data_IF_982971447084
#
_entry.id   IF_982971447084
#
_cell.length_a   1.000
_cell.length_b   1.000
_cell.length_c   1.000
_cell.angle_alpha   90.00
_cell.angle_beta   90.00
_cell.angle_gamma   90.00
#
_symmetry.space_group_name_H-M   'P 1'
#
loop_
_entity.id
_entity.type
_entity.pdbx_description
1 polymer ?
#
# COMPACT_ATOMS: atom_id res chain seq x y z
N UNK A 1 25.28 22.50 9.48
CA UNK A 1 23.84 21.95 9.47
C UNK A 1 23.02 21.44 8.09
N UNK A 2 22.86 21.72 7.26
CA UNK A 2 22.30 21.26 6.04
C UNK A 2 22.88 20.13 5.74
N UNK A 3 24.39 19.80 5.02
CA UNK A 3 25.03 18.71 5.07
C UNK A 3 24.84 17.60 5.76
N UNK A 4 24.83 17.34 7.72
CA UNK A 4 24.50 16.50 7.91
C UNK A 4 23.32 15.99 8.08
N UNK A 5 22.16 16.63 8.11
CA UNK A 5 20.73 16.49 7.82
C UNK A 5 20.61 15.59 6.81
N UNK A 6 21.31 15.94 5.41
CA UNK A 6 21.14 15.08 4.24
C UNK A 6 21.61 13.66 4.54
N UNK A 7 22.78 13.95 4.64
CA UNK A 7 23.89 12.61 5.13
C UNK A 7 23.00 11.50 6.10
N UNK A 8 22.38 12.29 7.46
CA UNK A 8 21.39 11.25 7.85
C UNK A 8 20.11 10.45 7.57
N UNK A 9 19.12 11.19 6.92
CA UNK A 9 18.05 11.37 6.34
C UNK A 9 18.78 10.05 5.10
N UNK A 10 20.00 10.31 3.97
CA UNK A 10 20.12 9.31 3.59
C UNK A 10 20.35 8.04 3.99
N UNK A 11 20.99 8.09 4.78
CA UNK A 11 21.76 7.07 5.87
C UNK A 11 20.64 6.30 6.21
N UNK A 12 19.40 6.76 6.44
CA UNK A 12 17.91 6.52 7.06
C UNK A 12 17.27 5.59 5.88
N UNK A 13 16.89 6.26 4.89
CA UNK A 13 15.97 5.57 3.74
C UNK A 13 17.05 4.61 3.22
N UNK A 14 18.75 4.76 2.83
CA UNK A 14 19.48 3.46 2.66
C UNK A 14 19.18 2.27 3.34
N UNK A 15 19.08 2.77 4.48
CA UNK A 15 18.82 1.51 5.97
C UNK A 15 17.26 0.88 5.61
N UNK A 16 16.44 1.24 5.13
CA UNK A 16 14.90 1.12 5.30
C UNK A 16 14.89 0.15 4.11
N UNK A 17 15.63 1.09 2.64
CA UNK A 17 16.03 -0.03 1.86
C UNK A 17 15.95 -1.34 1.67
N UNK A 18 17.44 -1.16 2.71
CA UNK A 18 18.05 -2.45 2.29
C UNK A 18 17.18 -3.89 3.54
N UNK A 19 16.75 -2.95 4.14
CA UNK A 19 16.08 -4.15 5.57
C UNK A 19 14.72 -3.84 5.81
N UNK A 20 13.73 -3.52 4.86
CA UNK A 20 12.66 -3.59 4.85
C UNK A 20 12.25 -3.65 2.99
N UNK A 21 13.06 -4.17 2.07
CA UNK A 21 12.75 -4.25 0.76
C UNK A 21 11.67 -5.42 0.54
N UNK A 22 11.79 -6.72 0.61
CA UNK A 22 11.28 -8.05 0.43
C UNK A 22 10.01 -7.55 1.67
N UNK A 23 9.88 -6.93 2.49
CA UNK A 23 8.34 -6.75 3.16
C UNK A 23 7.56 -5.21 2.50
N UNK A 24 8.44 -4.52 1.94
CA UNK A 24 7.41 -3.36 0.63
C UNK A 24 7.07 -4.21 -0.13
N UNK A 25 7.48 -5.16 -0.67
CA UNK A 25 6.92 -5.94 -2.18
C UNK A 25 5.74 -6.70 -1.45
N UNK A 26 6.16 -7.17 -0.09
CA UNK A 26 4.84 -8.31 -0.03
C UNK A 26 3.78 -7.74 0.70
N UNK A 27 3.95 -6.35 0.98
CA UNK A 27 2.96 -5.46 1.32
C UNK A 27 2.46 -5.01 0.35
N UNK A 28 3.28 -4.37 -0.63
CA UNK A 28 2.58 -4.12 -2.12
C UNK A 28 1.39 -5.40 -2.85
N UNK A 29 1.75 -6.69 -2.62
CA UNK A 29 1.26 -7.65 -2.55
C UNK A 29 -0.18 -8.31 -1.85
N UNK A 30 -0.23 -7.86 -0.91
CA UNK A 30 -1.39 -7.63 -0.16
C UNK A 30 -2.54 -6.77 -0.28
N UNK A 31 -1.97 -5.60 -0.63
CA UNK A 31 -2.24 -4.40 -1.09
C UNK A 31 -3.15 -4.73 -2.55
N UNK A 32 -2.36 -5.28 -3.21
CA UNK A 32 -2.49 -5.14 -5.38
C UNK A 32 -4.08 -6.51 -4.77
N UNK A 33 -4.34 -7.51 -3.74
CA UNK A 33 -5.20 -7.93 -4.11
C UNK A 33 -6.66 -7.60 -3.96
N UNK A 34 -6.31 -6.44 -3.35
CA UNK A 34 -8.02 -5.04 -3.48
C UNK A 34 -7.79 -4.46 -4.84
N UNK A 35 -6.42 -3.80 -5.23
CA UNK A 35 -6.41 -3.38 -6.35
C UNK A 35 -6.89 -3.76 -7.39
N UNK A 36 -6.71 -5.15 -7.83
CA UNK A 36 -6.90 -6.03 -8.86
C UNK A 36 -8.32 -6.33 -8.66
N UNK A 37 -8.70 -6.97 -7.47
CA UNK A 37 -10.16 -7.73 -7.15
C UNK A 37 -11.27 -6.51 -6.74
N UNK A 38 -12.06 -6.36 -6.31
CA UNK A 38 -13.52 -5.69 -6.22
C UNK A 38 -13.42 -4.16 -4.84
N UNK A 39 -11.73 -5.03 -4.07
CA UNK A 39 -11.99 -4.06 -2.93
C UNK A 39 -11.11 -2.72 -2.86
N UNK A 40 -11.12 -2.64 -1.93
CA UNK A 40 -10.79 -0.92 -1.62
C UNK A 40 -9.74 -1.21 -0.58
N UNK A 41 -8.70 0.08 -1.05
CA UNK A 41 -7.35 -0.32 0.58
C UNK A 41 -7.10 1.00 1.20
N UNK A 42 -8.03 0.90 2.29
CA UNK A 42 -8.26 1.84 3.34
C UNK A 42 -6.80 2.33 3.94
N UNK A 43 -6.28 3.54 3.70
CA UNK A 43 -5.42 4.27 4.65
C UNK A 43 -5.92 4.36 6.19
N UNK A 44 -5.23 4.12 6.80
CA UNK A 44 -5.26 4.15 8.82
C UNK A 44 -3.97 5.51 8.86
N UNK A 45 -4.36 6.60 8.87
CA UNK A 45 -2.75 7.06 9.06
C UNK A 45 -2.90 8.13 10.57
N UNK A 46 -2.13 8.14 11.29
CA UNK A 46 -2.04 9.00 12.30
C UNK A 46 -0.90 10.02 12.64
N UNK A 47 -1.23 10.84 13.67
CA UNK A 47 -0.49 12.16 13.84
C UNK A 47 0.31 12.85 12.14
N UNK A 48 1.01 13.08 12.60
CA UNK A 48 2.14 13.77 11.21
C UNK A 48 2.12 12.66 10.10
N UNK A 49 2.01 11.64 10.40
CA UNK A 49 1.60 10.31 9.03
C UNK A 49 0.55 10.50 8.14
N UNK A 50 -0.45 11.64 8.73
CA UNK A 50 -1.68 12.03 7.89
C UNK A 50 -1.30 12.36 6.52
N UNK A 51 0.57 12.87 6.45
CA UNK A 51 1.05 13.54 5.47
C UNK A 51 0.90 12.44 4.07
N UNK A 52 1.03 11.07 4.77
CA UNK A 52 0.84 9.54 3.37
C UNK A 52 -0.32 9.65 3.00
N UNK A 53 -1.21 10.04 3.48
CA UNK A 53 -2.89 9.67 3.17
C UNK A 53 -3.41 10.99 2.24
N UNK A 54 -3.13 12.10 2.61
CA UNK A 54 -3.47 13.29 1.96
C UNK A 54 -2.12 12.74 0.33
N UNK A 55 -0.93 12.59 0.56
CA UNK A 55 -0.07 11.87 -1.14
C UNK A 55 -0.58 11.36 -1.90
N UNK A 56 -1.67 10.16 -0.64
CA UNK A 56 -2.25 9.05 -1.54
C UNK A 56 -3.53 9.32 -2.16
N UNK A 57 -4.51 9.83 -1.59
CA UNK A 57 -5.45 10.50 -2.10
C UNK A 57 -5.49 11.68 -3.30
N UNK A 58 -4.39 12.89 -2.89
CA UNK A 58 -4.67 13.68 -3.56
C UNK A 58 -3.14 14.58 -4.08
N UNK A 59 -2.30 13.72 -4.18
CA UNK A 59 -1.13 13.79 -4.96
C UNK A 59 -1.19 13.30 -6.19
N UNK A 60 0.07 14.22 -6.97
CA UNK A 60 -0.06 13.56 -8.41
C UNK A 60 0.07 12.72 -9.04
N UNK A 61 0.54 11.40 -8.42
CA UNK A 61 -0.58 10.24 -9.06
C UNK A 61 -0.59 9.80 -7.76
N UNK A 62 -1.89 9.68 -7.49
CA UNK A 62 -3.17 8.91 -6.41
C UNK A 62 -2.94 7.53 -6.45
N UNK A 63 -3.24 6.92 -5.31
CA UNK A 63 -2.62 5.28 -5.04
C UNK A 63 -4.27 5.07 -5.81
N UNK A 64 -4.16 3.94 -6.67
CA UNK A 64 -5.37 3.28 -7.30
C UNK A 64 -6.24 2.75 -6.24
N UNK A 65 -7.69 2.61 -6.06
CA UNK A 65 -8.49 2.25 -5.30
C UNK A 65 -8.21 2.88 -3.91
N UNK A 66 -7.61 3.96 -3.93
CA UNK A 66 -7.60 4.11 -2.31
C UNK A 66 -8.80 4.81 -1.34
N UNK A 67 -9.07 4.88 -0.48
CA UNK A 67 -9.79 5.54 0.31
C UNK A 67 -9.13 5.66 1.94
N UNK A 68 -9.70 7.07 2.77
CA UNK A 68 -9.69 6.92 3.91
C UNK A 68 -10.37 5.99 4.78
N UNK A 69 -9.68 5.29 5.91
CA UNK A 69 -10.40 4.98 6.99
C UNK A 69 -11.19 5.58 7.84
N UNK A 70 -12.26 5.52 7.91
CA UNK A 70 -13.38 5.86 8.92
C UNK A 70 -13.71 5.09 9.95
N UNK A 71 -14.10 5.35 11.37
CA UNK A 71 -14.98 4.10 11.90
C UNK A 71 -15.98 3.51 11.39
N UNK A 72 -17.02 4.43 10.68
CA UNK A 72 -18.00 3.98 9.98
C UNK A 72 -17.99 2.98 9.19
N UNK A 73 -16.42 2.82 8.32
CA UNK A 73 -15.97 1.69 7.16
C UNK A 73 -16.89 0.48 7.74
N UNK A 74 -17.70 -0.16 6.88
CA UNK A 74 -17.74 -1.25 6.53
C UNK A 74 -17.08 -2.42 5.45
N UNK A 75 -16.13 -3.33 6.14
CA UNK A 75 -15.33 -3.82 5.23
C UNK A 75 -15.86 -5.30 4.53
N UNK A 76 -15.71 -5.59 3.72
CA UNK A 76 -15.65 -6.54 3.20
C UNK A 76 -14.22 -7.37 3.04
N UNK A 77 -14.52 -8.75 2.65
CA UNK A 77 -12.99 -9.60 2.31
C UNK A 77 -12.39 -9.16 1.31
N UNK A 78 -12.74 -8.48 0.44
CA UNK A 78 -12.25 -7.84 -0.63
C UNK A 78 -11.07 -7.17 -0.24
N UNK A 79 -11.30 -6.39 0.52
CA UNK A 79 -10.85 -5.03 1.34
C UNK A 79 -9.59 -5.27 1.60
N UNK A 80 -9.04 -3.99 1.94
CA UNK A 80 -7.14 -4.39 2.50
C UNK A 80 -6.85 -3.17 3.36
N UNK A 81 -6.14 -3.01 4.31
CA UNK A 81 -6.09 -1.90 4.85
C UNK A 81 -4.59 -1.51 5.32
N UNK A 82 -3.57 -0.50 5.56
CA UNK A 82 -2.80 -0.60 5.77
C UNK A 82 -2.86 0.83 7.11
N UNK A 83 -2.01 0.76 7.75
CA UNK A 83 -1.94 1.19 8.99
C UNK A 83 -0.88 2.15 8.89
N UNK A 84 -0.89 3.45 9.44
CA UNK A 84 0.75 3.96 9.70
C UNK A 84 0.42 5.23 10.94
N UNK A 85 1.66 4.61 11.92
CA UNK A 85 1.80 5.33 12.85
C UNK A 85 3.14 5.88 13.44
N UNK A 86 3.45 6.79 13.86
CA UNK A 86 4.93 6.87 14.45
C UNK A 86 5.27 5.88 14.92
N UNK A 87 4.46 5.33 16.45
CA UNK A 87 4.82 4.25 16.80
C UNK A 87 3.63 3.30 17.39
N UNK A 88 4.31 1.76 17.36
CA UNK A 88 3.59 0.71 17.15
C UNK A 88 3.03 0.73 18.53
N UNK A 89 3.10 1.18 19.50
CA UNK A 89 2.02 1.28 20.97
C UNK A 89 1.43 2.44 20.87
N UNK A 90 0.56 3.42 19.67
CA UNK A 90 -0.12 3.78 19.41
C UNK A 90 -2.17 3.70 19.73
N UNK A 91 -2.37 3.58 20.49
CA UNK A 91 -3.49 2.80 21.12
C UNK A 91 -5.03 3.04 20.17
N UNK A 92 -5.02 4.37 19.48
CA UNK A 92 -5.62 4.15 18.32
C UNK A 92 -5.41 3.10 16.90
N UNK A 93 -3.98 2.74 16.58
CA UNK A 93 -3.62 2.06 15.84
C UNK A 93 -3.76 0.54 16.00
N UNK A 94 -3.82 0.55 17.53
CA UNK A 94 -3.94 -0.83 17.52
C UNK A 94 -5.11 -1.33 18.03
N UNK A 95 -6.10 -0.55 18.82
CA UNK A 95 -7.64 -0.90 18.32
C UNK A 95 -8.09 -1.14 17.12
N UNK A 96 -7.97 0.05 16.31
CA UNK A 96 -7.98 -1.31 14.42
C UNK A 96 -7.35 -2.04 14.70
N UNK A 97 -6.23 -2.59 14.49
CA UNK A 97 -5.73 -3.90 14.29
C UNK A 97 -5.93 -4.44 15.04
N UNK A 98 -6.65 -4.80 16.34
CA UNK A 98 -7.11 -5.85 16.91
C UNK A 98 -8.55 -6.06 16.26
N UNK A 99 -9.39 -5.15 16.32
CA UNK A 99 -10.24 -5.40 15.33
C UNK A 99 -10.76 -5.76 14.29
N UNK A 100 -9.40 -5.48 13.38
CA UNK A 100 -9.13 -6.04 11.52
C UNK A 100 -8.89 -7.55 12.15
N UNK A 101 -7.94 -8.13 12.99
CA UNK A 101 -7.22 -9.17 13.38
C UNK A 101 -9.13 -10.15 13.77
N UNK A 102 -9.38 -9.72 14.71
CA UNK A 102 -11.03 -10.18 14.89
C UNK A 102 -11.94 -10.74 13.43
N UNK A 103 -11.86 -9.60 13.23
CA UNK A 103 -12.89 -9.29 11.86
C UNK A 103 -12.28 -10.57 10.35
N UNK A 104 -10.69 -10.69 10.55
CA UNK A 104 -10.40 -11.52 9.90
C UNK A 104 -9.92 -11.04 8.24
N UNK A 105 -9.91 -9.47 8.65
CA UNK A 105 -9.42 -8.03 7.41
C UNK A 105 -8.03 -8.31 7.44
N UNK A 106 -7.04 -8.65 5.83
CA UNK A 106 -5.68 -8.95 6.08
C UNK A 106 -5.25 -7.11 6.45
N UNK A 107 -4.67 -6.98 6.77
CA UNK A 107 -4.04 -5.38 6.97
C UNK A 107 -2.51 -5.24 7.17
N UNK A 108 -1.80 -4.36 6.72
CA UNK A 108 -0.41 -3.99 7.01
C UNK A 108 -0.05 -2.94 7.84
N UNK A 109 0.98 -2.92 8.54
CA UNK A 109 1.62 -1.72 9.34
C UNK A 109 3.09 -1.24 8.86
N UNK A 110 2.86 0.10 9.22
CA UNK A 110 3.96 0.51 8.79
C UNK A 110 4.59 1.54 10.49
N UNK A 111 5.33 1.44 11.29
CA UNK A 111 5.65 1.87 12.34
C UNK A 111 7.24 1.80 12.66
N UNK A 112 7.82 2.96 13.61
CA UNK A 112 8.69 2.94 13.90
C UNK A 112 9.67 1.89 14.68
N UNK A 113 8.93 1.06 15.06
CA UNK A 113 9.74 0.18 15.88
C UNK A 113 9.73 -1.19 15.03
N UNK A 114 10.67 -2.08 15.55
CA UNK A 114 11.58 -3.09 14.16
C UNK A 114 10.35 -4.49 15.08
N UNK A 115 9.83 -5.07 13.73
CA UNK A 115 8.98 -6.16 14.28
C UNK A 115 9.08 -6.93 15.36
N UNK A 116 8.98 -7.52 16.41
CA UNK A 116 8.94 -8.67 17.95
C UNK A 116 8.20 -9.19 18.67
N UNK A 117 8.13 -9.81 19.28
CA UNK A 117 7.22 -10.55 20.18
C UNK A 117 6.57 -9.66 21.18
N UNK A 118 7.45 -8.71 21.09
CA UNK A 118 7.09 -7.10 22.03
C UNK A 118 6.38 -6.26 21.50
N UNK A 119 6.28 -6.41 20.05
CA UNK A 119 5.04 -5.27 18.99
C UNK A 119 3.80 -5.59 18.81
N UNK A 120 2.91 -5.85 19.68
CA UNK A 120 1.52 -6.10 19.02
C UNK A 120 1.37 -6.01 18.16
N UNK A 121 1.48 -4.89 17.48
CA UNK A 121 1.41 -4.10 16.12
C UNK A 121 1.71 -4.99 15.07
N UNK A 122 3.23 -5.45 15.20
CA UNK A 122 3.87 -6.21 14.14
C UNK A 122 3.46 -7.95 14.49
N UNK A 123 2.53 -8.30 15.54
CA UNK A 123 2.05 -9.74 15.30
C UNK A 123 0.73 -9.69 15.00
N UNK A 124 -0.15 -8.78 14.52
CA UNK A 124 -1.37 -8.77 14.82
C UNK A 124 -1.14 -8.47 12.95
N UNK A 125 -0.52 -7.69 12.59
CA UNK A 125 -0.14 -7.26 11.16
C UNK A 125 -0.19 -8.43 10.20
N UNK A 126 -0.29 -8.56 9.33
CA UNK A 126 -0.05 -9.62 8.14
C UNK A 126 0.89 -9.61 7.60
N UNK A 127 1.45 -7.80 7.16
CA UNK A 127 2.78 -7.32 6.64
C UNK A 127 3.14 -6.39 7.87
N UNK A 128 4.65 -6.25 8.10
CA UNK A 128 4.98 -4.68 9.18
C UNK A 128 5.99 -4.36 8.76
N UNK A 129 6.11 -3.32 8.28
CA UNK A 129 7.38 -2.06 7.57
C UNK A 129 8.04 -1.79 9.09
N UNK A 130 9.40 -1.58 9.11
CA UNK A 130 9.66 -0.36 10.27
C UNK A 130 10.32 0.68 9.63
N UNK A 131 10.30 1.78 10.33
CA UNK A 131 10.97 3.09 9.84
C UNK A 131 11.79 3.35 9.99
N UNK A 132 12.35 2.63 11.12
CA UNK A 132 13.97 2.58 11.51
C UNK A 132 13.94 3.77 12.02
N UNK A 133 13.22 4.27 12.60
CA UNK A 133 13.25 5.94 13.28
C UNK A 133 13.35 6.16 15.00
N UNK A 134 14.45 5.88 15.59
CA UNK A 134 14.52 5.79 17.07
C UNK A 134 14.27 7.18 17.56
N UNK A 135 14.29 8.16 17.16
CA UNK A 135 13.72 9.27 17.33
C UNK A 135 14.48 10.70 16.70
N UNK A 136 15.42 11.63 17.10
CA UNK A 136 15.70 12.84 16.62
C UNK A 136 16.90 12.23 16.12
N UNK A 137 17.27 12.88 14.89
CA UNK A 137 18.59 12.64 13.74
C UNK A 137 19.50 13.22 14.47
N UNK A 138 19.62 14.81 14.40
CA UNK A 138 20.68 15.48 14.66
C UNK A 138 20.55 16.12 15.79
N UNK A 139 22.17 16.70 16.65
CA UNK A 139 21.84 16.55 18.11
C UNK A 139 21.30 18.13 18.12
N UNK A 140 20.82 18.87 19.52
CA UNK A 140 20.64 19.82 19.65
C UNK A 140 21.60 20.88 19.91
N UNK A 141 21.36 21.96 19.03
CA UNK A 141 23.05 22.92 18.94
C UNK A 141 23.08 23.54 20.24
N UNK A 142 22.24 23.85 21.40
CA UNK A 142 22.50 24.00 22.60
C UNK A 142 22.04 23.55 23.88
N UNK A 143 20.98 22.07 23.85
CA UNK A 143 20.95 21.47 24.98
C UNK A 143 21.58 19.99 24.79
N UNK A 144 22.83 19.95 25.23
CA UNK A 144 23.25 18.36 25.51
C UNK A 144 22.40 17.66 25.80
N UNK A 145 22.66 16.40 25.22
CA UNK A 145 22.02 15.24 25.00
C UNK A 145 20.20 15.18 24.85
N UNK A 146 19.51 16.86 24.08
CA UNK A 146 18.50 16.46 23.32
C UNK A 146 18.73 16.15 21.66
N UNK A 147 17.69 15.91 20.93
CA UNK A 147 17.86 15.36 19.65
C UNK A 147 16.87 16.16 18.92
N UNK A 148 17.28 17.00 17.67
CA UNK A 148 15.99 17.42 16.93
C UNK A 148 15.60 16.52 15.91
N UNK A 149 14.56 17.22 15.17
CA UNK A 149 14.34 16.92 13.01
C UNK A 149 13.88 15.12 13.26
N UNK A 150 12.76 14.77 13.47
CA UNK A 150 11.71 13.76 13.81
C UNK A 150 11.80 13.28 12.06
N UNK A 151 12.36 12.30 11.72
CA UNK A 151 11.94 12.31 10.05
C UNK A 151 10.97 11.26 9.97
N UNK A 152 10.14 10.64 10.81
CA UNK A 152 8.88 9.68 10.53
C UNK A 152 7.91 10.16 9.15
N UNK A 153 7.49 11.23 8.75
CA UNK A 153 6.91 11.79 7.57
C UNK A 153 7.82 11.30 6.33
N UNK A 154 9.09 11.99 6.27
CA UNK A 154 9.67 11.43 5.41
C UNK A 154 10.17 10.06 5.44
N UNK A 155 10.53 9.61 5.97
CA UNK A 155 10.58 8.07 5.94
C UNK A 155 9.54 7.04 5.89
N UNK A 156 8.67 7.85 6.20
CA UNK A 156 6.80 7.15 6.09
C UNK A 156 6.60 7.50 4.42
N UNK A 157 6.31 8.35 3.99
CA UNK A 157 6.53 8.71 1.86
C UNK A 157 7.71 8.12 1.34
N UNK A 158 8.63 8.03 1.90
CA UNK A 158 9.55 7.12 1.15
C UNK A 158 8.74 5.58 0.92
N UNK A 159 8.97 4.93 2.63
CA UNK A 159 8.16 3.97 2.36
C UNK A 159 6.78 3.76 1.46
N UNK A 160 6.06 4.79 1.49
CA UNK A 160 4.69 4.55 0.79
C UNK A 160 5.06 4.66 -0.98
N UNK A 161 6.27 5.52 -1.17
CA UNK A 161 6.44 5.86 -2.66
C UNK A 161 6.99 4.20 -3.28
N UNK A 162 7.89 3.54 -2.10
CA UNK A 162 8.35 2.78 -2.56
C UNK A 162 7.35 1.59 -3.41
N UNK A 163 6.32 1.20 -1.73
CA UNK A 163 5.23 0.68 -2.16
C UNK A 163 4.24 0.28 -3.08
N UNK A 164 4.05 2.15 -3.30
CA UNK A 164 3.36 2.45 -4.37
C UNK A 164 3.43 1.89 -5.81
N UNK A 165 5.17 1.98 -6.18
CA UNK A 165 5.57 1.33 -7.44
C UNK A 165 5.22 0.09 -7.78
N UNK A 166 5.75 -1.18 -6.29
CA UNK A 166 5.06 -2.12 -6.83
C UNK A 166 4.05 -2.24 -7.03
N UNK A 167 3.17 -1.46 -6.15
CA UNK A 167 1.94 -1.72 -6.47
C UNK A 167 0.84 -1.62 -7.78
N UNK A 168 1.46 -0.36 -8.12
CA UNK A 168 1.04 -0.12 -9.88
C UNK A 168 1.20 -0.68 -10.64
N UNK A 169 2.63 -1.47 -10.85
CA UNK A 169 3.12 -2.40 -11.53
C UNK A 169 2.63 -3.49 -11.57
N UNK A 170 1.70 -4.40 -10.55
CA UNK A 170 0.60 -5.66 -10.19
C UNK A 170 -0.66 -5.12 -10.91
N UNK A 171 -0.97 -4.07 -10.75
CA UNK A 171 -2.51 -3.53 -10.98
C UNK A 171 -2.64 -3.41 -12.37
N UNK A 172 -1.36 -2.63 -12.67
CA UNK A 172 -1.35 -2.29 -14.13
C UNK A 172 -1.70 -3.76 -15.08
N UNK A 173 -0.28 -4.45 -15.24
CA UNK A 173 -0.19 -5.66 -16.04
C UNK A 173 -1.60 -6.43 -15.83
N UNK A 174 -1.88 -6.44 -14.68
CA UNK A 174 -3.68 -7.23 -14.75
C UNK A 174 -4.35 -6.20 -15.17
N UNK A 175 -4.80 -5.13 -15.35
CA UNK A 175 -5.91 -4.29 -16.29
C UNK A 175 -5.30 -4.59 -17.74
N UNK A 176 -4.04 -4.88 -18.01
CA UNK A 176 -3.37 -4.84 -19.38
C UNK A 176 -4.28 -6.49 -19.77
N UNK A 177 -3.77 -7.22 -19.23
CA UNK A 177 -4.24 -8.72 -19.02
C UNK A 177 -5.64 -8.94 -19.29
N UNK A 178 -6.76 -8.00 -18.41
CA UNK A 178 -8.04 -8.24 -19.04
C UNK A 178 -8.30 -7.56 -19.99
N UNK A 179 -7.83 -6.66 -20.81
CA UNK A 179 -7.78 -6.32 -21.85
C UNK A 179 -7.62 -6.64 -23.01
N UNK A 180 -6.72 -7.84 -23.58
CA UNK A 180 -6.51 -8.00 -23.96
C UNK A 180 -7.12 -9.58 -23.85
N UNK A 181 -7.60 -10.06 -22.77
CA UNK A 181 -8.70 -11.17 -22.98
C UNK A 181 -9.93 -10.51 -23.66
N UNK A 182 -10.81 -9.35 -23.64
CA UNK A 182 -11.54 -8.66 -24.29
C UNK A 182 -11.15 -8.06 -25.33
N UNK A 183 -10.47 -8.12 -25.88
CA UNK A 183 -10.25 -8.22 -27.53
C UNK A 183 -10.39 -9.43 -28.45
N UNK A 184 -9.58 -10.40 -27.44
CA UNK A 184 -9.70 -11.95 -27.76
C UNK A 184 -10.97 -12.14 -28.12
N UNK A 185 -11.50 -12.18 -26.96
CA UNK A 185 -13.41 -12.57 -27.38
C UNK A 185 -13.83 -12.15 -28.23
N UNK A 186 -13.81 -10.84 -28.29
CA UNK A 186 -14.47 -10.17 -29.13
C UNK A 186 -14.05 -10.16 -30.64
N UNK A 187 -12.84 -10.48 -30.95
CA UNK A 187 -12.91 -11.53 -32.02
C UNK A 187 -13.16 -12.36 -32.38
N UNK A 188 -13.09 -13.23 -31.75
CA UNK A 188 -13.69 -14.93 -31.89
C UNK A 188 -15.55 -14.47 -32.17
N UNK A 189 -16.05 -13.38 -31.25
CA UNK A 189 -17.47 -13.62 -31.46
C UNK A 189 -17.71 -13.21 -32.90
N UNK A 190 -17.16 -12.09 -33.43
CA UNK A 190 -17.14 -11.77 -34.37
C UNK A 190 -16.73 -12.44 -36.08
N UNK A 191 -15.92 -13.70 -35.43
CA UNK A 191 -15.52 -14.69 -36.45
C UNK A 191 -16.72 -15.91 -36.55
N UNK A 192 -17.39 -16.34 -35.06
CA UNK A 192 -18.52 -17.27 -35.20
C UNK A 192 -19.64 -16.42 -35.60
N UNK A 193 -19.80 -15.22 -36.25
CA UNK A 193 -21.41 -14.86 -36.76
C UNK A 193 -21.15 -14.81 -38.23
N UNK A 194 -20.20 -15.36 -38.50
CA UNK A 194 -20.09 -15.42 -40.32
C UNK A 194 -21.10 -17.15 -40.37
N UNK A 195 -22.02 -17.70 -40.37
CA UNK A 195 -22.91 -17.96 -40.88
C UNK A 195 -23.12 -18.39 -42.37
N UNK A 196 -22.45 -18.90 -42.58
CA UNK A 196 -22.49 -20.09 -44.28
C UNK A 196 -24.48 -20.38 -44.27
N UNK A 197 -25.19 -18.76 -44.92
CA UNK A 197 -26.16 -19.34 -45.42
C UNK A 197 -26.12 -20.05 -46.87
N UNK A 198 -26.04 -21.34 -47.05
CA UNK A 198 -26.31 -22.06 -48.42
C UNK A 198 -27.23 -22.44 -48.39
N UNK A 199 -27.85 -21.09 -49.59
CA UNK A 199 -29.06 -20.76 -49.87
C UNK A 199 -29.64 -22.39 -51.14
N UNK A 200 -30.34 -23.23 -50.58
CA UNK A 200 -31.14 -24.79 -51.32
C UNK A 200 -31.14 -23.85 -52.92
N UNK A 201 -30.87 -24.28 -54.27
CA UNK A 201 -31.04 -24.04 -55.72
C UNK A 201 -32.15 -25.04 -55.47
N UNK A 202 -33.74 -24.41 -55.74
CA UNK A 202 -34.47 -25.17 -55.83
C UNK A 202 -33.99 -25.56 -57.64
N UNK A 203 -33.99 -26.68 -57.75
CA UNK A 203 -34.43 -27.13 -59.69
C UNK A 203 -36.31 -27.19 -59.65
N UNK A 204 -36.35 -26.30 -60.58
CA UNK A 204 -37.67 -26.64 -61.15
C UNK A 204 -37.62 -26.88 -62.86
N UNK A 205 -38.14 -28.28 -63.12
CA UNK A 205 -38.52 -28.60 -64.54
C UNK A 205 -40.02 -27.49 -64.12
#
# INVERSE_FOLDING_TARGET
MSKILTTQLTGLLQRIEKTEEEMIGDTARVLAQAGIGEGIVYFACYEELEGVLINALYGAAPFKKAARWTPDVQFTSADRVIIFTRSAANEDALTLARALNEAFIPFSAVASEIASADNELSELAYTYISLKVRGGILPHPEKLGERIVFPHLIAALYVYEALKMEYDEMVDDDEEEVMEDEEILSAEELHGNVGFNFGSVQNKK
#
